data_IF_950528442345
#
_entry.id   IF_950528442345
#
_cell.length_a   1.000
_cell.length_b   1.000
_cell.length_c   1.000
_cell.angle_alpha   90.00
_cell.angle_beta   90.00
_cell.angle_gamma   90.00
#
_symmetry.space_group_name_H-M   'P 1'
#
loop_
_entity.id
_entity.type
_entity.pdbx_description
1 polymer ?
#
# COMPACT_ATOMS: atom_id res chain seq x y z
N UNK A 1 -16.33 3.78 -10.03
CA UNK A 1 -15.64 3.32 -11.24
C UNK A 1 -15.79 1.87 -11.09
N UNK A 2 -15.34 1.50 -12.92
CA UNK A 2 -15.88 -0.34 -13.12
C UNK A 2 -14.67 -1.14 -12.34
N UNK A 3 -13.62 -0.20 -11.92
CA UNK A 3 -12.80 -1.26 -11.03
C UNK A 3 -13.34 -1.75 -9.75
N UNK A 4 -14.22 -0.38 -8.64
CA UNK A 4 -14.34 -0.40 -7.93
C UNK A 4 -15.52 -1.47 -7.91
N UNK A 5 -16.50 -1.46 -8.81
CA UNK A 5 -17.73 -2.27 -9.18
C UNK A 5 -17.08 -3.73 -9.41
N UNK A 6 -16.45 -3.83 -9.99
CA UNK A 6 -15.47 -5.40 -10.51
C UNK A 6 -14.87 -6.14 -8.62
N UNK A 7 -14.45 -5.42 -7.62
CA UNK A 7 -13.69 -5.67 -7.13
C UNK A 7 -14.89 -5.78 -5.74
N UNK A 8 -16.10 -5.17 -5.75
CA UNK A 8 -17.04 -5.05 -4.69
C UNK A 8 -17.70 -6.61 -5.27
N UNK A 9 -18.13 -6.76 -6.76
CA UNK A 9 -19.05 -8.25 -6.84
C UNK A 9 -18.26 -9.20 -6.55
N UNK A 10 -16.60 -9.18 -6.81
CA UNK A 10 -15.28 -10.12 -6.96
C UNK A 10 -15.86 -10.63 -5.21
N UNK A 11 -15.53 -9.20 -4.05
CA UNK A 11 -15.90 -9.84 -2.53
C UNK A 11 -17.17 -10.33 -2.49
N UNK A 12 -18.21 -9.93 -2.94
CA UNK A 12 -19.67 -10.77 -2.89
C UNK A 12 -19.38 -12.19 -3.10
N UNK A 13 -19.02 -12.78 -4.03
CA UNK A 13 -19.01 -13.93 -4.71
C UNK A 13 -17.87 -14.58 -3.79
N UNK A 14 -17.12 -14.28 -3.43
CA UNK A 14 -16.26 -15.02 -2.88
C UNK A 14 -16.99 -15.00 -1.21
N UNK A 15 -17.63 -13.76 -0.48
CA UNK A 15 -18.71 -14.54 0.70
C UNK A 15 -19.64 -15.90 0.17
N UNK A 16 -20.52 -15.54 -0.77
CA UNK A 16 -21.13 -16.40 -1.15
C UNK A 16 -20.48 -17.57 -1.47
N UNK A 17 -19.15 -18.19 -2.42
CA UNK A 17 -18.74 -19.69 -2.26
C UNK A 17 -18.01 -20.08 -0.97
N UNK A 18 -17.91 -19.46 0.12
CA UNK A 18 -17.58 -19.55 0.90
C UNK A 18 -18.79 -20.21 1.69
N UNK A 19 -19.54 -19.06 1.80
CA UNK A 19 -21.25 -20.01 2.37
C UNK A 19 -21.73 -21.17 1.70
N UNK A 20 -21.81 -20.85 0.43
CA UNK A 20 -22.32 -22.20 -0.22
C UNK A 20 -21.86 -23.16 0.13
N UNK A 21 -20.38 -23.36 -0.62
CA UNK A 21 -19.80 -24.33 -1.47
C UNK A 21 -18.65 -24.82 -0.39
N UNK A 22 -19.06 -24.30 1.34
CA UNK A 22 -17.81 -24.51 2.57
C UNK A 22 -16.58 -24.07 2.31
N UNK A 23 -15.92 -23.20 1.08
CA UNK A 23 -14.89 -23.03 0.46
C UNK A 23 -14.35 -22.10 1.83
N UNK A 24 -12.91 -22.47 2.22
CA UNK A 24 -11.91 -21.62 3.36
C UNK A 24 -11.84 -20.55 2.67
N UNK A 25 -12.83 -19.39 2.02
CA UNK A 25 -12.35 -18.17 1.77
C UNK A 25 -12.43 -17.25 2.89
N UNK A 26 -11.21 -16.45 2.30
CA UNK A 26 -11.07 -15.59 3.24
C UNK A 26 -10.61 -13.87 2.45
N UNK A 27 -11.40 -12.98 2.70
CA UNK A 27 -11.24 -11.74 1.79
C UNK A 27 -10.62 -10.68 2.03
N UNK A 28 -9.47 -9.84 1.79
CA UNK A 28 -8.96 -9.11 2.45
C UNK A 28 -9.16 -7.79 1.16
N UNK A 29 -9.42 -6.55 1.83
CA UNK A 29 -9.07 -5.30 1.33
C UNK A 29 -7.82 -4.59 1.54
N UNK A 30 -6.98 -4.59 1.20
CA UNK A 30 -5.89 -4.25 0.86
C UNK A 30 -5.81 -2.67 0.54
N UNK A 31 -5.42 -1.76 1.96
CA UNK A 31 -5.40 -0.26 1.44
C UNK A 31 -4.33 0.28 0.05
N UNK A 32 -3.17 0.68 0.88
CA UNK A 32 -2.16 0.99 -0.58
C UNK A 32 -0.72 0.66 -0.07
N UNK A 33 -0.27 -0.73 -0.08
CA UNK A 33 0.39 -1.54 0.33
C UNK A 33 1.91 -0.79 -1.05
N UNK A 34 2.59 -0.95 -0.45
CA UNK A 34 4.19 -0.51 -0.91
C UNK A 34 5.12 -1.23 0.27
N UNK A 35 6.56 -1.52 -0.73
CA UNK A 35 7.52 -1.80 -0.48
C UNK A 35 8.10 -2.71 -1.32
N UNK A 36 8.86 -3.59 -1.63
CA UNK A 36 9.74 -4.64 -2.07
C UNK A 36 9.28 -4.48 -3.47
N UNK A 37 10.04 -4.84 -4.81
CA UNK A 37 9.31 -5.08 -5.96
C UNK A 37 8.52 -3.99 -6.95
N UNK A 38 7.63 -3.19 -6.22
CA UNK A 38 6.53 -2.53 -6.42
C UNK A 38 6.73 -1.70 -7.83
N UNK A 39 6.09 -1.81 -8.43
CA UNK A 39 6.10 -1.20 -9.93
C UNK A 39 6.68 0.75 -9.68
N UNK A 40 7.84 0.50 -10.65
CA UNK A 40 8.87 1.90 -11.00
C UNK A 40 7.61 3.38 -10.75
N UNK A 41 6.66 2.93 -11.74
CA UNK A 41 5.62 4.14 -12.18
C UNK A 41 4.49 4.35 -10.67
N UNK A 42 4.72 3.49 -9.88
CA UNK A 42 3.79 3.46 -8.72
C UNK A 42 4.52 5.01 -7.62
N UNK A 43 3.63 5.48 -7.17
CA UNK A 43 3.87 6.90 -6.18
C UNK A 43 5.23 7.06 -5.63
N UNK A 44 5.74 5.65 -4.11
CA UNK A 44 6.64 5.32 -3.90
C UNK A 44 8.19 5.49 -4.27
N UNK A 45 8.15 3.90 -4.77
CA UNK A 45 9.29 3.87 -5.63
C UNK A 45 10.00 4.97 -6.85
N UNK A 46 8.79 5.59 -7.33
CA UNK A 46 9.00 6.54 -8.30
C UNK A 46 9.98 7.83 -7.60
N UNK A 47 9.36 8.25 -6.69
CA UNK A 47 9.79 9.47 -5.86
C UNK A 47 11.21 8.90 -4.99
N UNK A 48 10.97 7.38 -4.74
CA UNK A 48 12.65 6.82 -4.38
C UNK A 48 13.74 6.57 -4.91
N UNK A 49 13.33 6.37 -6.37
CA UNK A 49 14.27 5.89 -7.13
C UNK A 49 14.54 7.56 -8.26
N UNK A 50 14.04 8.59 -8.26
CA UNK A 50 14.16 9.38 -8.66
C UNK A 50 15.41 10.71 -7.40
N UNK A 51 15.14 10.33 -6.16
CA UNK A 51 15.83 10.80 -5.15
C UNK A 51 17.15 9.83 -5.36
N UNK A 52 17.38 8.71 -5.64
CA UNK A 52 18.94 8.08 -5.35
C UNK A 52 19.46 8.24 -6.63
N UNK A 53 18.76 9.07 -7.89
CA UNK A 53 19.42 9.31 -8.86
C UNK A 53 19.47 10.79 -8.87
N UNK A 54 19.54 11.57 -7.68
CA UNK A 54 19.63 13.78 -7.49
C UNK A 54 18.77 14.15 -8.38
N UNK A 55 17.36 13.68 -9.37
CA UNK A 55 16.40 14.28 -9.51
C UNK A 55 15.19 14.88 -9.18
N UNK A 56 14.95 15.45 -8.98
CA UNK A 56 13.56 15.71 -8.65
C UNK A 56 12.11 15.06 -8.73
N UNK A 57 12.02 14.59 -7.92
CA UNK A 57 10.57 13.72 -8.02
C UNK A 57 8.88 14.28 -8.54
N UNK A 58 8.62 14.02 -9.68
CA UNK A 58 7.23 14.30 -10.26
C UNK A 58 6.21 13.80 -9.67
N UNK A 59 5.34 14.33 -9.25
CA UNK A 59 3.73 13.49 -8.34
C UNK A 59 2.94 14.70 -8.63
N UNK A 60 1.86 13.78 -8.64
CA UNK A 60 0.41 14.27 -8.19
C UNK A 60 0.12 15.52 -7.33
N UNK A 61 -1.20 15.36 -7.31
CA UNK A 61 -1.60 16.41 -6.34
C UNK A 61 -0.95 16.28 -4.90
N UNK A 62 -0.43 17.16 -3.87
CA UNK A 62 0.04 16.63 -2.80
C UNK A 62 -0.89 16.48 -1.53
N UNK A 63 -2.12 17.08 -1.90
CA UNK A 63 -3.08 17.12 -0.81
C UNK A 63 -3.71 15.51 -1.30
N UNK A 64 -3.65 14.76 -2.10
CA UNK A 64 -3.91 13.65 -2.00
C UNK A 64 -3.41 12.60 -0.94
N UNK A 65 -4.65 11.75 -0.08
CA UNK A 65 -4.38 10.81 1.17
C UNK A 65 -3.74 9.59 0.65
N UNK A 66 -3.43 8.61 1.14
CA UNK A 66 -3.37 6.70 1.31
C UNK A 66 -3.41 6.54 2.96
N UNK A 67 -3.57 5.68 3.05
CA UNK A 67 -3.37 4.72 4.23
C UNK A 67 -2.52 3.93 3.47
N UNK A 68 -0.96 4.16 4.10
CA UNK A 68 0.24 3.06 3.36
C UNK A 68 0.57 2.02 4.54
N UNK A 69 0.65 0.91 3.77
CA UNK A 69 1.03 -0.43 4.74
C UNK A 69 2.09 -0.75 3.59
N UNK A 70 3.00 -1.10 4.87
CA UNK A 70 4.38 -1.44 4.56
C UNK A 70 3.83 -3.26 3.83
N UNK A 71 4.57 -3.35 2.79
CA UNK A 71 4.26 -5.31 2.21
C UNK A 71 4.69 -6.55 3.63
N UNK A 72 5.71 -6.49 3.91
CA UNK A 72 6.10 -7.00 5.32
C UNK A 72 5.12 -7.61 6.19
N UNK A 73 4.10 -6.19 6.42
CA UNK A 73 2.74 -6.40 7.20
C UNK A 73 1.38 -6.92 6.54
N UNK A 74 1.70 -6.74 5.38
CA UNK A 74 0.93 -7.46 3.93
C UNK A 74 1.16 -8.94 4.32
N UNK A 75 2.03 -9.67 4.40
CA UNK A 75 2.80 -11.05 4.27
C UNK A 75 2.58 -11.49 5.48
N UNK A 76 2.75 -10.90 7.00
CA UNK A 76 2.20 -11.02 8.13
C UNK A 76 0.92 -11.85 8.16
N UNK A 77 0.31 -10.45 7.99
CA UNK A 77 -1.27 -11.05 8.10
C UNK A 77 -1.86 -12.46 6.88
N UNK A 78 -1.28 -12.41 5.62
CA UNK A 78 -1.52 -13.62 4.86
C UNK A 78 -1.15 -14.88 5.87
N UNK A 79 -0.10 -15.01 6.25
CA UNK A 79 0.11 -16.28 6.87
C UNK A 79 -0.05 -16.45 8.12
N UNK A 80 -0.80 -15.51 8.87
CA UNK A 80 -1.19 -15.66 9.90
C UNK A 80 -3.08 -16.40 9.76
N UNK A 81 -3.56 -15.69 8.51
CA UNK A 81 -5.18 -16.29 8.17
C UNK A 81 -5.14 -17.98 7.61
N UNK A 82 -3.96 -17.51 6.89
CA UNK A 82 -3.28 -19.49 6.48
C UNK A 82 -3.67 -20.51 7.95
N UNK A 83 -2.81 -19.98 8.80
CA UNK A 83 -2.99 -20.96 9.89
C UNK A 83 -4.27 -20.68 10.75
N UNK A 84 -5.27 -19.97 10.42
CA UNK A 84 -6.40 -20.02 11.13
C UNK A 84 -7.41 -20.25 10.11
N UNK A 85 -7.35 -20.54 8.74
CA UNK A 85 -7.98 -20.65 7.69
C UNK A 85 -10.26 -21.12 8.14
N UNK A 86 -9.81 -22.40 8.70
CA UNK A 86 -11.19 -22.78 8.93
C UNK A 86 -11.96 -21.92 10.36
N UNK A 87 -11.49 -21.12 10.75
CA UNK A 87 -12.30 -20.05 11.70
C UNK A 87 -12.49 -18.84 10.75
N UNK A 88 -12.09 -18.34 10.31
CA UNK A 88 -12.19 -17.34 9.52
C UNK A 88 -13.05 -16.82 8.03
N UNK A 89 -13.46 -18.44 7.32
CA UNK A 89 -13.88 -18.96 6.05
C UNK A 89 -15.28 -18.04 5.94
N UNK A 90 -15.27 -17.55 4.60
CA UNK A 90 -16.25 -15.75 4.51
C UNK A 90 -16.24 -14.79 5.24
N UNK A 91 -14.50 -14.54 5.55
CA UNK A 91 -14.89 -13.50 6.50
C UNK A 91 -14.04 -12.14 5.84
N UNK A 92 -14.25 -10.72 6.07
CA UNK A 92 -13.36 -9.47 5.04
C UNK A 92 -13.04 -9.21 6.12
N UNK A 93 -11.69 -8.87 6.20
CA UNK A 93 -10.49 -7.62 6.60
C UNK A 93 -10.22 -6.66 5.96
N UNK A 94 -10.09 -5.43 6.00
CA UNK A 94 -9.77 -4.12 5.96
C UNK A 94 -8.20 -4.21 6.07
N UNK A 95 -7.08 -3.98 5.85
CA UNK A 95 -5.58 -4.37 5.71
C UNK A 95 -4.95 -2.88 5.39
N UNK A 96 -5.04 -2.28 6.25
CA UNK A 96 -3.89 -0.87 6.70
C UNK A 96 -3.14 -0.70 7.57
N UNK A 97 -2.83 0.35 7.54
CA UNK A 97 -2.11 1.03 8.58
C UNK A 97 -2.60 0.93 9.45
N UNK A 98 -4.15 1.91 9.42
CA UNK A 98 -5.20 2.79 10.02
C UNK A 98 -4.70 3.62 10.32
N UNK A 99 -3.50 4.63 9.79
CA UNK A 99 -3.38 6.15 9.33
C UNK A 99 -3.34 6.41 7.82
N UNK A 100 -3.77 7.51 7.67
CA UNK A 100 -3.31 8.29 6.39
C UNK A 100 -2.80 9.25 6.22
N UNK A 101 -1.99 9.41 5.27
CA UNK A 101 -0.86 10.21 4.92
C UNK A 101 -1.25 11.20 3.49
N UNK A 102 -1.15 12.29 3.43
CA UNK A 102 -0.70 12.92 2.31
C UNK A 102 0.59 12.77 1.10
N UNK A 103 0.30 12.40 0.20
CA UNK A 103 1.36 12.60 -0.74
C UNK A 103 2.69 13.58 -0.65
N UNK A 104 2.45 14.49 -0.03
CA UNK A 104 3.20 15.40 0.39
C UNK A 104 4.53 15.11 1.45
N UNK A 105 3.18 14.42 2.59
CA UNK A 105 4.27 13.97 4.13
C UNK A 105 4.73 12.98 3.48
N UNK A 106 4.67 12.01 2.64
CA UNK A 106 5.36 10.95 2.27
C UNK A 106 6.51 11.39 1.59
N UNK A 107 6.85 12.01 0.23
CA UNK A 107 6.96 12.46 -0.37
C UNK A 107 8.31 12.99 0.82
N UNK A 108 8.10 14.08 1.22
CA UNK A 108 9.29 14.95 2.49
C UNK A 108 9.71 14.07 2.78
N UNK A 109 9.36 12.69 3.63
CA UNK A 109 10.11 11.89 4.45
C UNK A 109 11.02 11.04 3.36
N UNK A 110 10.41 10.56 2.01
CA UNK A 110 11.72 9.80 1.49
C UNK A 110 12.45 10.92 1.00
N UNK A 111 12.24 12.10 1.07
CA UNK A 111 13.48 13.15 0.47
C UNK A 111 14.45 13.31 1.74
N UNK A 112 13.62 13.20 2.94
CA UNK A 112 14.70 13.33 4.53
C UNK A 112 15.35 12.14 4.43
N UNK A 113 15.01 10.85 4.19
CA UNK A 113 15.63 9.89 4.33
C UNK A 113 16.54 9.58 3.61
N UNK A 114 16.35 10.01 2.35
CA UNK A 114 17.49 9.97 1.31
C UNK A 114 18.82 10.58 1.55
N UNK A 115 18.34 11.85 2.44
CA UNK A 115 19.59 13.04 2.06
C UNK A 115 19.68 13.68 1.56
N UNK A 116 18.53 14.08 0.11
CA UNK A 116 18.41 14.31 -0.79
C UNK A 116 18.45 15.69 -0.71
N UNK A 117 18.57 16.98 -1.58
CA UNK A 117 18.34 18.86 -1.63
C UNK A 117 17.60 18.93 -3.04
N UNK A 118 16.76 17.88 -3.47
CA UNK A 118 16.11 17.99 -4.44
C UNK A 118 14.52 18.69 -4.14
N UNK A 119 13.75 18.99 -5.00
CA UNK A 119 12.36 19.73 -5.03
C UNK A 119 11.85 18.50 -5.59
N UNK A 120 10.61 18.94 -4.75
CA UNK A 120 9.43 17.85 -6.00
C UNK A 120 8.50 18.62 -6.44
N UNK A 121 8.32 17.82 -7.30
CA UNK A 121 7.45 19.16 -8.73
C UNK A 121 6.19 18.39 -8.58
N UNK A 122 5.34 19.27 -7.97
CA UNK A 122 3.55 18.96 -7.86
C UNK A 122 2.84 19.19 -8.78
N UNK A 123 1.32 18.29 -8.91
CA UNK A 123 0.81 18.52 -10.27
C UNK A 123 1.49 18.02 -11.42
N UNK A 124 2.19 17.54 -11.67
CA UNK A 124 3.13 17.63 -12.85
C UNK A 124 2.46 16.23 -13.76
N UNK A 125 2.06 15.50 -12.77
CA UNK A 125 1.42 14.14 -13.33
C UNK A 125 -0.12 14.10 -13.21
N UNK A 126 -0.72 13.42 -14.45
CA UNK A 126 -2.15 13.99 -14.42
C UNK A 126 -2.90 12.45 -13.99
N UNK A 127 -3.97 13.27 -12.72
CA UNK A 127 -4.34 11.91 -12.00
C UNK A 127 -6.12 12.46 -12.22
N UNK A 128 -6.93 11.61 -13.33
CA UNK A 128 -8.11 11.72 -13.45
C UNK A 128 -8.83 11.07 -12.27
N UNK A 129 -8.20 10.49 -11.23
CA UNK A 129 -9.28 10.21 -10.23
C UNK A 129 -9.72 11.58 -9.18
N UNK A 130 -11.35 11.24 -8.99
CA UNK A 130 -11.63 12.11 -7.88
C UNK A 130 -10.91 11.33 -6.29
N UNK A 131 -10.19 12.03 -5.63
CA UNK A 131 -9.25 11.88 -4.47
C UNK A 131 -10.39 12.37 -3.52
N UNK A 132 -10.46 11.20 -2.69
CA UNK A 132 -11.03 11.62 -1.40
C UNK A 132 -10.81 12.03 -0.11
N UNK A 133 -11.18 12.56 0.65
CA UNK A 133 -10.30 13.57 1.60
C UNK A 133 -10.11 12.23 2.84
N UNK A 134 -10.62 11.69 2.96
CA UNK A 134 -10.60 10.31 3.63
C UNK A 134 -10.07 8.97 3.16
N UNK A 135 -9.07 8.61 3.33
CA UNK A 135 -8.70 6.75 2.87
C UNK A 135 -8.04 6.60 3.86
N UNK A 136 -8.76 5.86 4.93
CA UNK A 136 -8.41 5.54 6.23
C UNK A 136 -8.77 4.03 6.49
N UNK A 137 -7.99 2.77 6.79
CA UNK A 137 -8.82 1.82 7.28
C UNK A 137 -8.94 2.13 8.21
N UNK A 138 -10.09 1.17 8.99
CA UNK A 138 -10.71 0.82 9.83
C UNK A 138 -10.17 -0.97 10.14
N UNK A 139 -8.78 -0.99 10.51
CA UNK A 139 -8.71 -2.56 11.19
C UNK A 139 -8.85 -2.83 12.37
N UNK A 140 -10.23 -2.55 13.14
CA UNK A 140 -10.47 -3.41 14.27
C UNK A 140 -10.50 -4.65 14.63
N UNK A 141 -11.66 -5.32 13.31
CA UNK A 141 -11.58 -6.42 13.01
C UNK A 141 -10.51 -7.36 13.08
N UNK A 142 -9.26 -6.78 11.96
CA UNK A 142 -8.33 -7.53 12.00
C UNK A 142 -7.67 -7.73 13.23
N UNK A 143 -7.83 -6.72 13.65
CA UNK A 143 -7.03 -6.61 15.55
C UNK A 143 -7.37 -7.99 16.40
N UNK A 144 -9.20 -7.49 16.71
CA UNK A 144 -9.73 -8.28 17.37
C UNK A 144 -9.63 -10.10 17.39
N UNK A 145 -10.14 -10.54 15.60
CA UNK A 145 -10.35 -11.48 14.90
C UNK A 145 -9.10 -12.09 14.93
N UNK A 146 -7.96 -11.52 14.52
CA UNK A 146 -7.01 -12.31 13.79
C UNK A 146 -5.66 -11.92 14.70
N UNK A 147 -5.77 -11.02 16.01
CA UNK A 147 -4.94 -10.55 16.85
C UNK A 147 -3.94 -10.04 15.97
N UNK A 148 -4.05 -9.18 14.80
CA UNK A 148 -2.91 -8.91 13.86
C UNK A 148 -2.84 -7.18 13.77
N UNK A 149 -2.19 -6.37 13.50
CA UNK A 149 -1.94 -5.23 13.60
C UNK A 149 -0.24 -4.81 12.93
N UNK A 150 -0.30 -4.08 12.05
CA UNK A 150 0.88 -3.40 11.66
C UNK A 150 2.06 -2.78 12.55
N UNK A 151 3.40 -3.43 12.20
CA UNK A 151 4.39 -3.35 13.03
C UNK A 151 5.29 -2.21 12.61
N UNK A 152 5.13 -1.70 11.49
CA UNK A 152 6.09 -0.63 10.61
C UNK A 152 5.63 0.44 9.99
N UNK A 153 5.51 2.02 11.17
CA UNK A 153 5.15 3.14 10.53
C UNK A 153 5.64 3.20 9.45
N UNK A 154 5.05 4.26 8.64
CA UNK A 154 5.79 5.07 7.26
C UNK A 154 7.05 4.83 7.39
N UNK A 155 7.96 6.11 8.37
CA UNK A 155 9.12 5.79 8.49
C UNK A 155 10.11 4.92 8.36
N UNK A 156 9.67 3.73 9.21
CA UNK A 156 10.68 2.23 9.20
C UNK A 156 10.44 1.84 7.85
N UNK A 157 8.64 1.50 7.09
CA UNK A 157 9.22 0.73 6.03
C UNK A 157 9.23 1.68 4.80
N UNK A 158 9.79 2.72 4.80
CA UNK A 158 10.13 3.63 3.74
C UNK A 158 11.79 3.53 3.85
N UNK A 159 12.09 3.42 5.23
CA UNK A 159 13.79 2.86 5.40
C UNK A 159 14.37 1.68 4.70
N UNK A 160 13.34 1.25 5.28
CA UNK A 160 13.56 -0.51 4.27
C UNK A 160 13.69 -0.31 2.79
N UNK A 161 12.50 0.39 2.26
CA UNK A 161 11.95 0.24 0.68
C UNK A 161 13.27 1.15 0.27
N UNK A 162 13.86 2.24 0.88
CA UNK A 162 15.16 3.34 0.50
C UNK A 162 16.32 2.27 0.26
N UNK A 163 16.36 1.36 1.68
CA UNK A 163 17.79 0.74 1.38
C UNK A 163 17.51 -0.65 0.15
N UNK A 164 15.95 -1.20 -0.09
CA UNK A 164 16.34 -2.24 -0.81
C UNK A 164 16.27 -1.82 -2.36
N UNK A 165 15.88 -0.94 -2.53
CA UNK A 165 16.15 0.15 -4.12
C UNK A 165 17.23 0.56 -4.20
N UNK A 166 17.84 1.07 -3.19
CA UNK A 166 19.72 1.14 -3.93
C UNK A 166 20.25 -0.13 -4.34
N UNK A 167 19.83 -1.24 -3.60
CA UNK A 167 20.94 -2.33 -3.05
C UNK A 167 20.19 -3.25 -4.98
N UNK A 168 18.89 -2.64 -5.88
CA UNK A 168 18.52 -3.39 -6.59
C UNK A 168 17.70 -2.51 -7.84
N UNK A 169 18.67 -1.70 -7.92
CA UNK A 169 18.98 -0.33 -8.77
C UNK A 169 18.65 -1.06 -10.51
N UNK A 170 19.34 -2.52 -10.50
CA UNK A 170 19.51 -2.43 -11.75
C UNK A 170 17.95 -3.22 -12.51
N UNK A 171 17.02 -3.86 -11.41
CA UNK A 171 15.87 -4.02 -12.04
C UNK A 171 14.85 -2.98 -12.21
N UNK A 172 15.38 -1.73 -12.11
CA UNK A 172 14.60 -0.08 -12.62
C UNK A 172 15.59 0.81 -13.67
N UNK A 173 16.64 0.20 -14.35
CA UNK A 173 17.03 0.25 -15.36
C UNK A 173 16.59 0.30 -17.06
N UNK A 174 15.20 -0.14 -16.99
CA UNK A 174 14.92 -0.33 -18.17
C UNK A 174 13.49 0.37 -18.15
N UNK A 175 12.97 1.08 -17.05
CA UNK A 175 12.13 1.48 -17.08
C UNK A 175 11.34 3.18 -17.34
N UNK A 176 12.33 3.80 -17.87
CA UNK A 176 12.29 5.20 -18.22
C UNK A 176 12.62 5.41 -20.04
#
# INVERSE_FOLDING_TARGET
SDYGISKALATLFCQMKAKSDRLPITTFRLFSPYGYYEEATRLIPSVILSCLRGKSPEVSSPCAVRDFIFIEDVIDVYLRVVANKDKIAGEIFNIGYGVQYSVKEVVNEIIQLTGNIVKPVYNSVFNPRIEPEIWQADISKARNVLGWGPKYDLKMGLSKSISWFAENMILYQKTM
#
